data_IF_056576267394
#
_entry.id   IF_056576267394
#
_cell.length_a   1.000
_cell.length_b   1.000
_cell.length_c   1.000
_cell.angle_alpha   90.00
_cell.angle_beta   90.00
_cell.angle_gamma   90.00
#
_symmetry.space_group_name_H-M   'P 1'
#
loop_
_entity.id
_entity.type
_entity.pdbx_description
1 polymer ?
#
# COMPACT_ATOMS: atom_id res chain seq x y z
N UNK A 1 5.92 11.62 22.09
CA UNK A 1 6.26 10.79 21.68
C UNK A 1 6.29 10.08 20.15
N UNK A 2 6.82 10.68 19.94
CA UNK A 2 6.84 9.96 18.00
C UNK A 2 7.60 8.64 18.49
N UNK A 3 6.71 7.45 17.13
CA UNK A 3 6.82 5.95 17.77
C UNK A 3 7.95 5.93 17.04
N UNK A 4 9.45 4.75 17.30
CA UNK A 4 10.32 4.36 16.35
C UNK A 4 10.32 4.01 14.79
N UNK A 5 8.67 3.61 14.29
CA UNK A 5 8.24 4.06 13.07
C UNK A 5 8.25 5.09 12.36
N UNK A 6 7.53 6.28 13.06
CA UNK A 6 8.05 7.55 12.35
C UNK A 6 9.48 8.01 11.76
N UNK A 7 9.87 7.89 12.95
CA UNK A 7 11.31 7.94 12.51
C UNK A 7 11.96 7.51 11.69
N UNK A 8 11.85 6.20 11.60
CA UNK A 8 12.66 5.48 10.46
C UNK A 8 11.83 5.64 9.09
N UNK A 9 10.48 5.94 8.96
CA UNK A 9 10.21 6.41 8.00
C UNK A 9 10.48 7.47 7.28
N UNK A 10 10.54 8.40 8.10
CA UNK A 10 11.13 9.55 7.92
C UNK A 10 12.29 10.06 7.42
N UNK A 11 13.44 8.59 8.36
CA UNK A 11 14.82 8.75 7.82
C UNK A 11 15.01 7.93 6.20
N UNK A 12 14.30 7.09 6.15
CA UNK A 12 13.91 6.24 4.72
C UNK A 12 13.51 7.36 3.74
N UNK A 13 12.80 8.35 3.41
CA UNK A 13 12.29 9.38 2.97
C UNK A 13 13.81 10.14 2.75
N UNK A 14 14.27 10.59 3.99
CA UNK A 14 15.20 11.45 3.53
C UNK A 14 16.84 10.49 2.87
N UNK A 15 17.09 9.71 3.22
CA UNK A 15 18.11 9.05 2.47
C UNK A 15 17.49 8.30 1.10
N UNK A 16 16.31 8.34 -0.04
CA UNK A 16 16.09 8.74 -0.88
C UNK A 16 15.94 9.87 -0.99
N UNK A 17 16.12 10.89 -0.86
CA UNK A 17 15.30 12.33 -1.37
C UNK A 17 17.37 12.63 -1.04
N UNK A 18 18.35 12.05 -1.28
CA UNK A 18 20.15 12.00 -1.03
C UNK A 18 20.52 11.38 -2.07
N UNK A 19 19.47 10.26 -2.59
CA UNK A 19 19.48 9.49 -4.22
C UNK A 19 19.61 9.85 -5.46
N UNK A 20 18.48 10.72 -5.65
CA UNK A 20 18.14 11.12 -7.17
C UNK A 20 16.75 12.39 -7.22
N UNK A 21 17.30 13.19 -8.19
CA UNK A 21 16.55 13.68 -8.57
C UNK A 21 15.59 12.93 -9.94
N UNK A 22 14.48 13.61 -9.98
CA UNK A 22 13.52 14.35 -10.46
C UNK A 22 12.05 14.30 -9.49
N UNK A 23 11.33 15.39 -8.95
CA UNK A 23 10.66 15.98 -8.24
C UNK A 23 9.14 15.05 -8.31
N UNK A 24 9.27 14.45 -9.65
CA UNK A 24 8.42 13.56 -10.17
C UNK A 24 8.03 12.67 -9.63
N UNK A 25 9.21 11.22 -9.82
CA UNK A 25 9.00 10.05 -8.86
C UNK A 25 8.81 10.09 -7.26
N UNK A 26 9.22 11.37 -6.41
CA UNK A 26 8.96 11.82 -5.45
C UNK A 26 7.21 12.14 -5.44
N UNK A 27 6.36 12.55 -6.11
CA UNK A 27 5.35 12.71 -6.31
C UNK A 27 4.33 11.54 -6.45
N UNK A 28 5.09 10.46 -6.95
CA UNK A 28 4.14 9.50 -7.57
C UNK A 28 4.35 8.89 -6.65
N UNK A 29 5.30 8.75 -6.16
CA UNK A 29 5.61 7.88 -4.56
C UNK A 29 4.92 7.74 -3.42
N UNK A 30 4.72 9.52 -3.30
CA UNK A 30 3.78 10.06 -1.93
C UNK A 30 2.50 10.00 -2.62
N UNK A 31 2.40 10.03 -3.73
CA UNK A 31 0.72 9.36 -4.10
C UNK A 31 0.17 7.97 -3.75
N UNK A 32 1.33 7.25 -4.42
CA UNK A 32 1.08 6.06 -4.12
C UNK A 32 1.13 5.18 -2.58
N UNK A 33 2.08 6.07 -1.83
CA UNK A 33 1.69 5.37 -0.78
C UNK A 33 0.67 5.86 0.00
N UNK A 34 -0.30 7.20 -0.45
CA UNK A 34 -1.13 7.82 0.34
C UNK A 34 -2.37 6.57 -0.35
N UNK A 35 -2.50 6.33 -1.56
CA UNK A 35 -3.36 5.77 -2.09
C UNK A 35 -3.46 3.87 -1.01
N UNK A 36 -2.44 3.17 -0.96
CA UNK A 36 -2.01 2.39 -0.04
C UNK A 36 -2.66 2.44 1.11
N UNK A 37 -2.33 3.45 2.18
CA UNK A 37 -2.62 4.05 3.22
C UNK A 37 -3.95 4.18 3.60
N UNK A 38 -4.81 4.90 2.38
CA UNK A 38 -6.38 4.84 2.47
C UNK A 38 -6.50 3.28 2.40
N UNK A 39 -6.39 2.17 1.34
CA UNK A 39 -6.89 0.99 1.55
C UNK A 39 -6.57 0.00 2.31
N UNK A 40 -5.23 0.41 2.92
CA UNK A 40 -5.08 -0.30 4.09
C UNK A 40 -6.04 -0.34 5.51
N UNK A 41 -7.06 1.17 5.44
CA UNK A 41 -7.10 1.73 6.56
C UNK A 41 -8.76 0.96 6.15
N UNK A 42 -9.20 0.82 4.84
CA UNK A 42 -10.59 0.68 4.62
C UNK A 42 -10.03 -1.09 4.71
N UNK A 43 -9.19 -1.60 4.38
CA UNK A 43 -9.21 -2.83 4.75
C UNK A 43 -9.13 -3.82 6.00
N UNK A 44 -8.36 -3.02 6.93
CA UNK A 44 -8.23 -3.14 8.50
C UNK A 44 -9.94 -2.94 9.13
N UNK A 45 -10.22 -2.04 8.67
CA UNK A 45 -11.74 -1.62 9.20
C UNK A 45 -12.44 -2.89 8.65
N UNK A 46 -12.83 -3.20 7.27
CA UNK A 46 -13.35 -4.49 7.21
C UNK A 46 -12.96 -6.05 7.79
N UNK A 47 -11.64 -5.84 8.05
CA UNK A 47 -11.47 -7.32 9.23
C UNK A 47 -11.72 -7.46 10.39
N UNK A 48 -11.35 -6.24 10.98
CA UNK A 48 -12.35 -5.70 12.71
C UNK A 48 -13.51 -5.95 12.57
N UNK A 49 -14.36 -5.50 11.48
CA UNK A 49 -15.46 -5.92 11.47
C UNK A 49 -16.00 -7.38 11.09
N UNK A 50 -15.04 -8.02 10.27
CA UNK A 50 -15.78 -9.43 9.82
C UNK A 50 -14.23 -9.97 10.37
N UNK A 51 -13.74 -10.83 11.43
CA UNK A 51 -12.38 -11.49 11.48
C UNK A 51 -12.67 -13.16 11.05
N UNK A 52 -13.29 -13.43 10.52
CA UNK A 52 -13.62 -15.01 10.00
C UNK A 52 -13.63 -15.21 8.71
N UNK A 53 -12.87 -13.77 7.68
CA UNK A 53 -12.53 -14.18 6.75
C UNK A 53 -13.78 -13.44 5.59
N UNK A 54 -13.92 -11.97 5.43
CA UNK A 54 -15.02 -11.32 4.63
C UNK A 54 -14.47 -12.06 3.40
N UNK A 55 -15.30 -12.32 2.25
CA UNK A 55 -15.17 -12.29 0.66
C UNK A 55 -14.92 -10.79 0.49
N UNK A 56 -14.35 -10.57 -0.61
CA UNK A 56 -14.47 -9.21 -0.94
C UNK A 56 -14.88 -8.74 -1.86
N UNK A 57 -15.94 -8.04 -1.26
CA UNK A 57 -17.10 -7.39 -2.45
C UNK A 57 -16.62 -6.74 -3.96
N UNK A 58 -17.32 -6.44 -4.68
CA UNK A 58 -17.22 -5.51 -6.29
C UNK A 58 -16.77 -4.37 -5.50
N UNK A 59 -16.99 -3.28 -5.06
CA UNK A 59 -16.38 -2.19 -3.83
C UNK A 59 -15.22 -1.81 -3.63
N UNK A 60 -14.64 -3.23 -3.25
CA UNK A 60 -13.47 -3.24 -1.92
C UNK A 60 -12.42 -3.83 -3.60
N UNK A 61 -12.80 -4.51 -4.33
CA UNK A 61 -12.17 -5.38 -5.67
C UNK A 61 -12.17 -4.51 -6.86
N UNK A 62 -12.91 -3.19 -6.73
CA UNK A 62 -12.32 -2.06 -7.97
C UNK A 62 -11.59 -0.94 -6.99
N UNK A 63 -11.63 -0.82 -5.74
CA UNK A 63 -10.72 0.08 -5.35
C UNK A 63 -9.21 -0.55 -5.10
N UNK A 64 -9.15 -1.66 -4.94
CA UNK A 64 -7.36 -2.12 -4.78
C UNK A 64 -7.20 -2.09 -6.74
N UNK A 65 -8.06 -2.74 -7.55
CA UNK A 65 -7.58 -2.15 -9.28
C UNK A 65 -7.45 -0.82 -9.44
N UNK A 66 -8.05 0.37 -8.82
CA UNK A 66 -7.82 1.40 -9.02
C UNK A 66 -6.31 2.29 -8.77
N UNK A 67 -5.93 1.62 -7.29
CA UNK A 67 -4.78 1.56 -6.48
C UNK A 67 -3.40 0.95 -7.75
N UNK A 68 -3.58 -0.95 -7.79
CA UNK A 68 -2.87 -1.02 -8.78
C UNK A 68 -2.51 -0.73 -9.69
N UNK A 69 -3.87 -0.14 -10.47
CA UNK A 69 -3.20 0.72 -11.84
C UNK A 69 -2.82 2.14 -11.85
N UNK A 70 -2.03 2.47 -10.99
CA UNK A 70 -1.26 3.58 -10.17
C UNK A 70 -0.28 3.35 -10.17
N UNK A 71 0.26 1.67 -10.22
CA UNK A 71 1.54 1.23 -9.76
C UNK A 71 2.71 1.21 -11.21
N UNK A 72 3.44 1.43 -11.38
CA UNK A 72 4.43 0.36 -12.07
C UNK A 72 3.87 -1.04 -12.51
N UNK A 73 3.96 -1.11 -13.75
CA UNK A 73 3.75 -2.86 -13.95
C UNK A 73 4.26 -4.42 -13.60
N UNK A 74 5.60 -3.72 -13.35
CA UNK A 74 6.36 -4.72 -12.17
C UNK A 74 6.08 -5.16 -11.18
N UNK A 75 5.54 -3.88 -10.19
CA UNK A 75 4.88 -3.76 -8.93
C UNK A 75 2.96 -4.69 -8.87
N UNK A 76 2.74 -3.99 -9.95
CA UNK A 76 1.36 -4.35 -10.69
C UNK A 76 0.88 -6.20 -10.53
N UNK A 77 2.04 -6.91 -11.75
CA UNK A 77 1.82 -8.11 -11.39
C UNK A 77 2.34 -8.97 -10.56
N UNK A 78 3.41 -8.46 -9.54
CA UNK A 78 3.19 -8.74 -8.02
C UNK A 78 2.30 -9.06 -7.13
N UNK A 79 1.07 -8.09 -7.49
CA UNK A 79 -0.31 -8.37 -6.65
C UNK A 79 -0.97 -9.93 -6.67
N UNK A 80 -1.15 -10.47 -5.90
CA UNK A 80 -1.84 -11.73 -6.02
C UNK A 80 -3.40 -11.43 -6.29
N UNK A 81 -4.27 -12.46 -6.75
CA UNK A 81 -5.55 -12.13 -6.88
C UNK A 81 -6.07 -12.61 -5.35
N UNK A 82 -6.64 -11.55 -5.04
CA UNK A 82 -7.41 -11.78 -3.53
C UNK A 82 -9.09 -12.18 -3.63
N UNK A 83 -8.89 -13.20 -2.76
CA UNK A 83 -10.38 -13.68 -2.53
C UNK A 83 -11.10 -13.39 -1.16
N UNK A 84 -10.53 -12.73 -0.39
CA UNK A 84 -10.51 -12.40 1.13
C UNK A 84 -10.16 -10.76 1.65
N UNK A 85 -10.60 -9.94 2.43
CA UNK A 85 -10.13 -8.92 3.46
C UNK A 85 -8.68 -9.15 3.53
N UNK A 86 -8.59 -10.75 4.06
CA UNK A 86 -7.74 -11.18 4.95
C UNK A 86 -5.97 -11.07 3.94
N UNK A 87 -6.45 -12.07 2.72
CA UNK A 87 -5.48 -11.84 1.60
C UNK A 87 -5.29 -10.85 0.86
N UNK A 88 -6.53 -9.90 0.28
CA UNK A 88 -5.79 -8.31 -0.12
C UNK A 88 -5.35 -7.67 1.12
N UNK A 89 -5.04 -7.88 2.50
CA UNK A 89 -4.24 -6.80 3.55
C UNK A 89 -2.81 -7.45 3.73
N UNK A 90 -2.89 -9.00 3.00
CA UNK A 90 -1.47 -9.61 2.98
C UNK A 90 -0.44 -8.96 1.76
N UNK A 91 -1.56 -8.76 0.42
CA UNK A 91 -1.41 -8.69 -0.86
C UNK A 91 -0.69 -6.93 -0.69
N UNK A 92 -1.30 -6.45 0.39
CA UNK A 92 -1.03 -4.38 0.39
C UNK A 92 0.67 -4.40 1.51
N UNK A 93 0.06 -5.38 2.27
CA UNK A 93 1.45 -5.70 3.17
C UNK A 93 3.19 -5.92 2.52
N UNK A 94 2.88 -6.83 1.71
CA UNK A 94 4.12 -7.45 0.65
C UNK A 94 4.22 -6.38 -0.64
N UNK A 95 3.05 -5.70 -1.35
CA UNK A 95 3.13 -4.25 -1.75
C UNK A 95 4.33 -3.45 -1.11
N UNK A 96 4.23 -2.70 0.17
CA UNK A 96 4.19 -1.83 0.70
C UNK A 96 5.90 -2.54 1.54
N UNK A 97 5.99 -3.75 1.28
CA UNK A 97 7.71 -4.23 1.91
C UNK A 97 8.68 -3.97 0.01
N UNK A 98 7.71 -4.25 -1.15
CA UNK A 98 8.60 -4.15 -2.01
C UNK A 98 8.88 -2.73 -2.11
N UNK A 99 7.98 -1.82 -2.01
CA UNK A 99 8.39 -0.03 -2.27
C UNK A 99 9.54 0.14 -1.42
N UNK A 100 9.63 -0.40 -0.26
CA UNK A 100 10.70 0.28 0.58
C UNK A 100 11.83 -0.35 0.23
N UNK A 101 11.93 -1.43 -0.96
CA UNK A 101 13.19 -2.13 -1.21
C UNK A 101 13.63 -1.25 -2.37
#
# INVERSE_FOLDING_TARGET
MASNLDKANSEIVRLWWAAEGPTRSLREYRRFRTLTDVLLDILERLNMRYPQGRKLDAATKQAIRDVLAELPDSLRDSFPECATVQEALDGVFDLKTELRR
#
